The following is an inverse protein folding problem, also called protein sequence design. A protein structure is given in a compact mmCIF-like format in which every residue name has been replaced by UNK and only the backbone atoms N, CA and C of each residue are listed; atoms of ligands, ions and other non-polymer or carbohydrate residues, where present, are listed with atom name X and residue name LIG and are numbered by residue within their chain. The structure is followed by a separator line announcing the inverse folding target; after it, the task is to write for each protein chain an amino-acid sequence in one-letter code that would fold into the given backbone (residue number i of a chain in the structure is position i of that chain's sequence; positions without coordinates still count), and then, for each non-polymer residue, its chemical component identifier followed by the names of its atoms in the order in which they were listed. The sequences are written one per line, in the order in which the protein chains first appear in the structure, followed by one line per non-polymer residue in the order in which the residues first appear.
data_IF_463221416810
#
_entry.id   IF_463221416810
#
_cell.length_a   1.000
_cell.length_b   1.000
_cell.length_c   1.000
_cell.angle_alpha   90.00
_cell.angle_beta   90.00
_cell.angle_gamma   90.00
#
_symmetry.space_group_name_H-M   'P 1'
#
loop_
_entity.id
_entity.type
_entity.pdbx_description
1 polymer ?
#
# COMPACT_ATOMS: atom_id res chain seq x y z
N UNK A 1 52.19 20.49 11.50
CA UNK A 1 52.19 20.63 13.30
C UNK A 1 53.56 21.11 13.51
N UNK A 2 53.83 21.80 13.98
CA UNK A 2 55.18 22.59 14.53
C UNK A 2 55.58 21.90 15.63
N UNK A 3 56.74 21.22 15.43
CA UNK A 3 57.03 20.15 16.66
C UNK A 3 57.71 20.66 17.36
N UNK A 4 57.60 20.75 18.29
CA UNK A 4 58.30 22.20 19.89
C UNK A 4 59.46 20.97 20.24
N UNK A 5 60.56 21.90 20.42
CA UNK A 5 61.97 20.71 20.62
C UNK A 5 62.30 21.62 21.79
N UNK A 6 62.33 22.56 22.91
CA UNK A 6 62.19 22.78 23.87
C UNK A 6 61.30 22.78 24.88
N UNK A 7 61.26 22.36 26.63
CA UNK A 7 60.26 22.08 27.31
C UNK A 7 59.44 23.25 27.46
N UNK A 8 58.20 23.48 26.90
CA UNK A 8 57.11 24.56 27.17
C UNK A 8 56.03 24.09 27.22
N UNK A 9 54.95 25.04 27.32
CA UNK A 9 53.86 24.79 27.83
C UNK A 9 52.98 25.43 26.28
N UNK A 10 52.65 24.17 25.44
CA UNK A 10 51.81 24.73 23.99
C UNK A 10 50.28 24.50 24.46
N UNK A 11 50.02 25.75 24.65
CA UNK A 11 48.13 26.19 24.61
C UNK A 11 47.45 26.54 23.23
N UNK A 12 46.84 25.55 23.04
CA UNK A 12 45.69 25.51 21.78
C UNK A 12 44.63 25.95 22.19
N UNK A 13 44.30 26.74 22.15
CA UNK A 13 42.40 27.49 21.66
C UNK A 13 41.32 26.84 21.37
N UNK A 14 40.60 26.51 21.84
CA UNK A 14 39.46 25.73 20.31
C UNK A 14 38.25 26.61 21.01
N UNK A 15 38.14 27.32 19.78
CA UNK A 15 36.88 27.88 20.25
C UNK A 15 35.42 27.39 19.89
N UNK A 16 35.25 26.54 20.78
CA UNK A 16 33.30 26.12 20.11
C UNK A 16 32.08 26.73 20.23
N UNK A 17 32.79 28.13 20.59
CA UNK A 17 31.48 28.90 20.55
C UNK A 17 30.74 28.79 18.58
N UNK A 18 31.63 29.10 17.95
CA UNK A 18 30.99 28.47 16.37
C UNK A 18 30.49 27.30 15.92
N UNK A 19 30.32 26.40 17.28
CA UNK A 19 29.65 25.35 16.91
C UNK A 19 29.05 25.16 17.75
N UNK A 20 27.57 26.01 16.93
CA UNK A 20 26.09 26.23 17.36
C UNK A 20 25.75 25.11 16.74
N UNK A 21 25.83 23.78 17.10
CA UNK A 21 24.67 23.12 16.28
C UNK A 21 23.44 23.87 16.09
N UNK A 22 23.16 23.74 14.89
CA UNK A 22 21.67 23.81 13.98
C UNK A 22 20.74 22.80 14.59
N UNK A 23 20.25 23.53 15.88
CA UNK A 23 18.90 22.78 15.98
C UNK A 23 18.03 23.44 15.60
N UNK A 24 17.47 22.43 14.83
CA UNK A 24 15.83 23.40 14.17
C UNK A 24 15.19 23.85 15.56
N UNK A 25 15.14 24.18 16.19
CA UNK A 25 14.36 24.41 17.71
C UNK A 25 12.65 24.51 17.43
N UNK A 26 12.55 24.37 15.98
CA UNK A 26 11.02 24.91 15.75
C UNK A 26 10.70 23.60 15.08
N UNK A 27 10.28 22.68 16.25
CA UNK A 27 9.16 21.45 15.74
C UNK A 27 7.64 21.56 16.11
N UNK A 28 7.35 21.27 14.82
CA UNK A 28 5.33 21.28 14.86
C UNK A 28 4.42 20.31 15.10
N UNK A 29 3.77 20.20 15.46
CA UNK A 29 2.38 19.60 15.41
C UNK A 29 1.46 20.07 14.62
N UNK A 30 0.92 19.07 13.68
CA UNK A 30 -0.60 19.53 12.93
C UNK A 30 -1.14 18.37 12.71
N UNK A 31 -2.76 18.52 13.01
CA UNK A 31 -3.46 17.52 12.90
C UNK A 31 -4.67 17.94 11.74
N UNK A 32 -4.65 17.02 10.91
CA UNK A 32 -5.67 17.76 9.56
C UNK A 32 -6.53 16.58 8.54
N UNK A 33 -7.47 17.06 7.85
CA UNK A 33 -7.20 16.08 6.98
C UNK A 33 -6.76 16.45 5.87
N UNK A 34 -6.31 14.65 4.88
CA UNK A 34 -5.66 14.69 4.12
C UNK A 34 -6.54 13.60 3.02
N UNK A 35 -6.05 13.81 1.81
CA UNK A 35 -6.53 12.39 0.97
C UNK A 35 -6.32 11.05 1.02
N UNK A 36 -4.90 11.34 1.36
CA UNK A 36 -4.55 9.62 1.68
C UNK A 36 -3.75 9.79 2.66
N UNK A 37 -2.67 8.22 2.96
CA UNK A 37 -1.86 8.37 3.80
C UNK A 37 -2.47 7.82 5.39
N UNK A 38 -2.02 7.36 6.45
CA UNK A 38 -1.96 6.87 7.42
C UNK A 38 -2.99 7.73 8.39
N UNK A 39 -4.03 7.15 9.01
CA UNK A 39 -5.05 7.52 9.73
C UNK A 39 -4.44 7.11 11.42
N UNK A 40 -4.84 8.36 12.26
CA UNK A 40 -4.65 8.59 13.78
C UNK A 40 -2.88 7.76 13.81
N UNK A 41 -1.78 8.05 12.73
CA UNK A 41 -0.37 7.86 12.78
C UNK A 41 0.34 9.01 13.24
N UNK A 42 1.08 9.55 13.99
CA UNK A 42 2.38 10.38 13.67
C UNK A 42 3.10 10.01 12.71
N UNK A 43 3.21 11.04 11.50
CA UNK A 43 4.71 10.45 10.68
C UNK A 43 4.91 12.11 10.44
N UNK A 44 6.54 12.25 10.66
CA UNK A 44 6.90 13.12 10.48
C UNK A 44 7.59 13.07 9.11
N UNK A 45 7.45 14.77 8.46
CA UNK A 45 7.31 15.36 7.59
C UNK A 45 8.34 16.16 7.55
N UNK A 46 9.42 16.00 6.46
CA UNK A 46 10.69 17.35 6.79
C UNK A 46 10.63 18.13 4.92
N UNK A 47 9.70 17.94 4.15
CA UNK A 47 9.55 18.32 2.82
C UNK A 47 8.19 18.76 2.16
N UNK A 48 7.81 19.47 1.21
CA UNK A 48 6.58 18.82 0.82
C UNK A 48 6.63 18.22 -0.18
N UNK A 49 7.63 18.06 -0.80
CA UNK A 49 7.61 16.46 -1.64
C UNK A 49 7.33 15.22 -1.03
N UNK A 50 7.88 15.14 0.66
CA UNK A 50 7.74 13.66 1.42
C UNK A 50 5.65 14.40 1.78
N UNK A 51 5.80 15.57 1.85
CA UNK A 51 4.60 15.85 2.72
C UNK A 51 3.02 15.26 1.14
N UNK A 52 3.41 15.28 0.18
CA UNK A 52 2.89 15.14 -1.78
C UNK A 52 3.12 13.25 -1.40
N UNK A 53 4.05 13.07 -1.74
CA UNK A 53 4.08 11.68 -1.52
C UNK A 53 3.78 10.63 -0.43
N UNK A 54 3.16 10.66 0.56
CA UNK A 54 2.54 10.31 1.93
C UNK A 54 1.40 11.01 2.11
N UNK A 55 1.08 12.06 1.57
CA UNK A 55 -0.62 12.54 2.04
C UNK A 55 -1.37 12.86 0.34
N UNK A 56 -0.78 12.63 -0.58
CA UNK A 56 -0.96 13.14 -1.99
C UNK A 56 -1.45 14.41 -1.77
N UNK A 57 -1.72 14.95 -3.45
CA UNK A 57 -2.33 16.11 -4.05
C UNK A 57 -3.26 16.42 -3.15
N UNK A 58 -3.99 17.69 -2.38
CA UNK A 58 -4.84 18.45 -2.15
C UNK A 58 -6.26 17.81 -3.09
N UNK A 59 -7.35 18.25 -2.72
CA UNK A 59 -8.67 18.35 -3.23
C UNK A 59 -9.40 19.55 -2.42
N UNK A 60 -10.89 19.97 -3.10
CA UNK A 60 -11.75 20.84 -2.82
C UNK A 60 -11.73 20.62 -0.87
N UNK A 61 -11.57 19.26 -0.36
CA UNK A 61 -12.00 19.75 0.66
C UNK A 61 -10.73 19.31 1.91
N UNK A 62 -9.53 19.26 1.17
CA UNK A 62 -8.17 19.05 1.88
C UNK A 62 -7.31 19.96 1.60
N UNK A 63 -7.50 21.24 0.96
CA UNK A 63 -6.67 22.11 0.46
C UNK A 63 -6.06 22.92 1.56
N UNK A 64 -7.31 23.38 2.81
CA UNK A 64 -6.91 23.96 3.76
C UNK A 64 -5.76 23.73 4.53
N UNK A 65 -5.99 22.11 4.72
CA UNK A 65 -4.73 21.20 6.19
C UNK A 65 -3.73 21.46 4.87
N UNK A 66 -3.57 21.01 3.48
CA UNK A 66 -2.63 20.57 2.89
C UNK A 66 -1.90 22.09 2.76
N UNK A 67 -2.30 23.48 2.56
CA UNK A 67 -1.33 23.90 2.33
C UNK A 67 -0.91 24.63 3.54
N UNK A 68 -1.56 24.64 4.51
CA UNK A 68 -0.83 25.04 6.02
C UNK A 68 0.04 24.46 6.54
N UNK A 69 0.00 22.70 5.98
CA UNK A 69 0.98 22.46 6.03
C UNK A 69 2.44 22.81 5.55
N UNK A 70 2.13 23.01 4.04
CA UNK A 70 3.13 23.14 3.06
C UNK A 70 3.83 24.55 3.50
N UNK A 71 3.25 25.49 3.57
CA UNK A 71 3.40 26.84 4.56
C UNK A 71 4.20 26.43 5.82
N UNK A 72 4.06 25.94 6.26
CA UNK A 72 4.78 25.38 7.71
C UNK A 72 6.48 24.94 7.36
N UNK A 73 6.34 23.82 6.15
CA UNK A 73 8.02 23.48 5.73
C UNK A 73 8.43 24.29 4.76
N UNK A 74 8.04 25.46 4.56
CA UNK A 74 9.02 26.10 3.87
C UNK A 74 9.91 27.04 5.06
N UNK A 75 9.70 27.12 6.61
CA UNK A 75 10.18 28.01 7.24
C UNK A 75 11.02 26.49 8.27
N UNK A 76 10.31 25.57 8.50
CA UNK A 76 10.79 24.12 9.26
C UNK A 76 10.89 22.87 8.22
N UNK A 77 11.65 21.85 8.68
CA UNK A 77 11.84 20.74 8.28
C UNK A 77 10.89 19.48 9.16
N UNK A 78 10.73 19.70 10.24
CA UNK A 78 9.78 18.64 10.69
C UNK A 78 9.26 19.35 11.94
N UNK A 79 7.56 18.41 10.99
CA UNK A 79 6.38 18.90 10.98
C UNK A 79 6.01 16.92 11.40
N UNK A 80 5.32 16.67 12.78
CA UNK A 80 4.37 15.73 12.68
C UNK A 80 3.43 15.88 12.79
N UNK A 81 2.95 15.25 11.83
CA UNK A 81 1.60 15.17 11.19
C UNK A 81 0.72 13.82 11.13
N UNK A 82 -0.65 14.15 11.67
CA UNK A 82 -1.60 13.25 11.65
C UNK A 82 -2.72 13.52 10.98
N UNK A 83 -3.09 12.36 9.89
CA UNK A 83 -4.10 12.65 9.29
C UNK A 83 -5.73 11.67 10.33
N UNK A 84 -6.58 13.00 10.33
CA UNK A 84 -7.69 12.65 10.82
C UNK A 84 -8.24 12.75 9.69
N UNK A 85 -9.39 11.58 10.23
CA UNK A 85 -10.32 10.73 8.98
C UNK A 85 -12.12 10.60 9.86
N UNK A 86 -12.91 10.68 8.93
CA UNK A 86 -13.88 10.08 10.02
C UNK A 86 -14.21 9.03 10.69
N UNK A 87 -15.56 8.23 11.34
CA UNK A 87 -15.76 7.01 11.15
C UNK A 87 -16.44 6.03 10.20
N UNK A 88 -16.49 7.37 9.25
CA UNK A 88 -17.31 6.81 8.10
C UNK A 88 -16.35 6.53 6.34
N UNK A 89 -15.28 7.00 7.10
CA UNK A 89 -13.78 6.33 6.33
C UNK A 89 -14.29 4.83 6.06
N UNK A 90 -13.37 4.87 4.80
CA UNK A 90 -13.41 3.23 4.26
C UNK A 90 -12.01 3.23 3.14
N UNK A 91 -11.28 2.14 3.29
CA UNK A 91 -10.55 1.79 2.32
C UNK A 91 -11.37 0.61 1.59
N UNK A 92 -10.75 1.36 0.00
CA UNK A 92 -11.46 0.75 -1.23
C UNK A 92 -11.32 -0.71 -1.24
N UNK A 93 -11.79 -1.95 -1.30
CA UNK A 93 -12.09 -2.96 -1.26
C UNK A 93 -12.33 -3.96 -2.36
N UNK A 94 -11.85 -4.97 -2.86
CA UNK A 94 -12.21 -5.75 -3.64
C UNK A 94 -13.72 -6.61 -3.87
N UNK A 95 -14.18 -6.71 -2.20
CA UNK A 95 -15.34 -7.90 -2.37
C UNK A 95 -16.40 -6.90 -1.77
N UNK A 96 -17.68 -6.93 -0.94
CA UNK A 96 -18.82 -6.57 -0.94
C UNK A 96 -18.62 -5.49 0.40
N UNK A 97 -17.75 -5.75 1.22
CA UNK A 97 -17.84 -5.49 2.34
C UNK A 97 -16.38 -4.12 2.41
N UNK A 98 -16.96 -2.65 2.95
CA UNK A 98 -15.81 -1.98 2.89
C UNK A 98 -15.21 -2.05 4.46
N UNK A 99 -14.22 -1.99 5.08
CA UNK A 99 -13.60 -1.89 5.98
C UNK A 99 -12.85 -0.89 6.26
N UNK A 100 -12.59 0.27 7.72
CA UNK A 100 -11.77 0.99 8.13
C UNK A 100 -10.63 0.38 8.40
N UNK A 101 -9.20 0.41 7.52
CA UNK A 101 -7.98 0.06 8.12
C UNK A 101 -7.39 1.55 8.38
N UNK A 102 -6.95 1.91 9.43
CA UNK A 102 -6.75 3.23 9.97
C UNK A 102 -5.01 3.01 9.46
N UNK A 103 -4.13 2.41 9.87
CA UNK A 103 -2.81 2.18 9.80
C UNK A 103 -2.71 1.13 9.67
N UNK A 104 -0.46 0.96 9.33
CA UNK A 104 -0.27 -0.67 9.63
C UNK A 104 -0.44 -1.11 10.61
N UNK A 105 -0.41 -1.00 11.62
CA UNK A 105 -0.68 -1.36 13.44
C UNK A 105 -2.17 -2.15 13.31
N UNK A 106 -3.19 -1.45 12.94
CA UNK A 106 -4.57 -1.68 12.82
C UNK A 106 -4.42 -3.35 12.04
N UNK A 107 -3.65 -2.88 10.81
CA UNK A 107 -3.96 -3.52 9.79
C UNK A 107 -2.70 -5.17 10.37
N UNK A 108 -2.59 -5.08 11.01
CA UNK A 108 -1.49 -6.38 11.55
C UNK A 108 -1.78 -7.01 12.64
N UNK A 109 -2.63 -6.32 13.69
CA UNK A 109 -3.42 -6.68 14.92
C UNK A 109 -4.52 -7.47 14.64
N UNK A 110 -5.48 -6.93 13.04
CA UNK A 110 -6.70 -7.44 13.12
C UNK A 110 -7.33 -8.10 11.68
N UNK A 111 -5.87 -8.13 10.82
CA UNK A 111 -6.38 -8.92 9.29
C UNK A 111 -5.24 -9.13 9.04
N UNK A 112 -4.16 -9.49 9.64
CA UNK A 112 -2.74 -9.84 9.33
C UNK A 112 -2.48 -11.53 10.11
N UNK A 113 -2.19 -11.64 11.43
CA UNK A 113 -2.07 -12.34 12.26
C UNK A 113 -3.13 -13.32 12.68
N UNK A 114 -4.05 -13.86 11.36
CA UNK A 114 -5.30 -14.66 11.64
C UNK A 114 -5.91 -13.92 12.53
N UNK A 115 -6.49 -12.55 12.87
CA UNK A 115 -7.20 -12.02 13.10
C UNK A 115 -9.02 -12.15 12.41
N UNK A 116 -9.86 -12.34 13.59
CA UNK A 116 -11.61 -12.26 13.08
C UNK A 116 -11.86 -11.19 11.83
N UNK A 117 -10.71 -10.75 11.01
CA UNK A 117 -11.08 -9.52 10.42
C UNK A 117 -10.91 -10.06 9.03
N UNK A 118 -10.36 -10.88 8.25
CA UNK A 118 -10.76 -11.00 6.82
C UNK A 118 -11.56 -11.96 6.64
N UNK A 119 -12.52 -11.81 6.21
CA UNK A 119 -13.47 -12.47 5.67
C UNK A 119 -13.72 -12.28 4.11
N UNK A 120 -13.99 -13.85 3.81
CA UNK A 120 -14.56 -13.52 1.88
C UNK A 120 -15.18 -12.29 1.56
N UNK A 121 -15.61 -11.71 2.16
CA UNK A 121 -16.67 -10.64 1.82
C UNK A 121 -15.54 -9.18 1.72
N UNK A 122 -14.64 -9.30 2.43
CA UNK A 122 -13.56 -8.07 1.78
C UNK A 122 -12.98 -7.88 0.42
N UNK A 123 -12.27 -8.83 -0.24
CA UNK A 123 -12.39 -9.58 -1.13
C UNK A 123 -10.61 -10.12 -0.51
N UNK A 124 -9.66 -10.22 -1.84
CA UNK A 124 -8.28 -10.61 -2.09
C UNK A 124 -7.64 -9.31 -1.87
N UNK A 125 -7.97 -8.18 -2.07
CA UNK A 125 -7.24 -7.05 -2.55
C UNK A 125 -8.16 -5.52 -2.26
N UNK A 126 -7.27 -5.10 -0.96
CA UNK A 126 -7.52 -3.72 -0.46
C UNK A 126 -6.56 -2.76 -0.99
N UNK A 127 -7.50 -1.44 -0.60
CA UNK A 127 -6.36 -0.35 -0.57
C UNK A 127 -5.62 -0.15 0.77
N UNK A 128 -3.82 -0.02 1.02
CA UNK A 128 -3.64 0.16 1.37
C UNK A 128 -4.17 1.30 2.44
N UNK A 129 -4.89 2.71 2.08
CA UNK A 129 -4.97 3.88 3.25
C UNK A 129 -6.65 3.82 2.84
N UNK A 130 -7.20 4.31 3.35
CA UNK A 130 -9.07 5.06 3.38
C UNK A 130 -9.29 6.16 2.65
N UNK A 131 -9.74 5.98 1.64
CA UNK A 131 -10.29 7.36 0.82
C UNK A 131 -10.26 7.26 -0.74
N UNK A 132 -11.17 8.62 -1.32
CA UNK A 132 -11.37 7.68 -2.44
C UNK A 132 -10.72 7.57 -3.78
N UNK A 133 -9.83 8.24 -3.09
CA UNK A 133 -8.07 7.64 -4.48
C UNK A 133 -8.11 6.09 -4.33
N UNK A 134 -8.52 5.18 -3.14
CA UNK A 134 -8.33 3.96 -3.24
C UNK A 134 -9.33 3.41 -4.36
N UNK A 135 -10.17 4.13 -4.91
CA UNK A 135 -11.32 3.39 -6.02
C UNK A 135 -10.63 3.52 -6.91
N UNK A 136 -9.47 4.52 -7.68
CA UNK A 136 -8.78 4.75 -8.62
C UNK A 136 -7.90 3.58 -8.75
N UNK A 137 -7.32 2.77 -7.70
CA UNK A 137 -6.32 1.40 -8.07
C UNK A 137 -6.97 0.59 -8.80
N UNK A 138 -6.21 -0.22 -9.71
CA UNK A 138 -6.18 -1.31 -10.76
C UNK A 138 -5.52 -2.19 -10.23
N UNK A 139 -5.94 -3.66 -9.78
CA UNK A 139 -4.96 -5.03 -9.72
C UNK A 139 -5.13 -5.71 -10.72
N UNK A 140 -3.67 -5.97 -11.20
CA UNK A 140 -3.78 -6.70 -12.67
C UNK A 140 -2.58 -7.70 -12.44
N UNK A 141 -2.95 -9.27 -12.77
CA UNK A 141 -2.64 -10.25 -12.38
C UNK A 141 -2.25 -10.83 -13.33
N UNK A 142 -1.05 -10.97 -13.81
CA UNK A 142 -0.52 -11.77 -15.15
C UNK A 142 0.01 -13.16 -14.37
N UNK A 143 -0.55 -14.18 -14.79
CA UNK A 143 -0.47 -15.49 -14.18
C UNK A 143 -0.22 -16.23 -15.83
N UNK A 144 0.88 -16.80 -15.78
CA UNK A 144 1.15 -18.27 -16.12
C UNK A 144 0.04 -18.17 -17.36
N UNK A 145 -0.09 -18.80 -18.72
CA UNK A 145 -1.62 -18.64 -19.16
C UNK A 145 -2.26 -19.92 -18.67
N UNK A 146 -2.39 -20.64 -17.98
CA UNK A 146 -2.94 -21.36 -17.46
C UNK A 146 -4.10 -21.57 -16.33
N UNK A 147 -4.88 -21.16 -16.17
CA UNK A 147 -5.82 -20.77 -15.33
C UNK A 147 -5.15 -21.45 -14.14
N UNK A 148 -5.00 -21.13 -12.96
CA UNK A 148 -5.37 -21.63 -11.59
C UNK A 148 -7.05 -21.69 -11.59
N UNK A 149 -7.54 -23.05 -11.56
CA UNK A 149 -8.56 -23.16 -11.15
C UNK A 149 -8.80 -23.73 -9.15
N UNK A 150 -9.03 -21.68 -9.30
CA UNK A 150 -9.67 -21.90 -7.95
C UNK A 150 -10.78 -22.84 -7.62
N UNK A 151 -10.40 -23.83 -6.56
CA UNK A 151 -11.60 -25.19 -5.94
C UNK A 151 -12.95 -24.18 -5.80
N UNK A 152 -13.53 -24.04 -7.09
CA UNK A 152 -15.15 -23.92 -6.71
C UNK A 152 -15.21 -22.84 -8.07
N UNK A 153 -15.63 -23.29 -8.96
CA UNK A 153 -16.51 -23.37 -10.29
C UNK A 153 -16.41 -21.76 -10.81
N UNK A 154 -15.12 -20.85 -10.91
CA UNK A 154 -14.78 -19.87 -10.95
C UNK A 154 -13.51 -19.69 -12.02
N UNK A 155 -13.78 -20.02 -13.49
CA UNK A 155 -12.65 -19.67 -14.48
C UNK A 155 -12.34 -18.11 -14.81
N UNK A 156 -11.60 -17.57 -13.85
CA UNK A 156 -11.04 -16.26 -14.30
C UNK A 156 -10.39 -16.50 -15.83
N UNK A 157 -11.09 -16.11 -16.33
CA UNK A 157 -10.76 -16.62 -18.12
C UNK A 157 -9.44 -15.22 -18.53
N UNK A 158 -8.35 -15.57 -18.44
CA UNK A 158 -7.16 -14.85 -19.48
C UNK A 158 -7.41 -14.52 -20.96
N UNK A 159 -7.64 -13.71 -21.16
CA UNK A 159 -7.81 -13.88 -22.89
C UNK A 159 -6.83 -14.99 -23.92
N UNK A 160 -6.63 -15.89 -22.94
CA UNK A 160 -6.22 -17.34 -23.86
C UNK A 160 -6.97 -19.00 -23.10
N UNK A 161 -8.22 -18.58 -22.23
CA UNK A 161 -8.27 -19.87 -22.00
C UNK A 161 -10.12 -19.83 -22.88
N UNK A 162 -9.42 -20.61 -23.71
CA UNK A 162 -9.88 -21.66 -24.78
C UNK A 162 -11.27 -22.52 -23.60
N UNK A 163 -12.50 -21.68 -24.00
CA UNK A 163 -13.83 -22.55 -23.41
C UNK A 163 -14.32 -23.66 -23.68
N UNK A 164 -13.95 -24.84 -23.36
CA UNK A 164 -14.19 -25.90 -24.08
C UNK A 164 -16.01 -25.93 -24.49
N UNK A 165 -16.16 -26.61 -25.76
CA UNK A 165 -17.54 -26.67 -25.92
C UNK A 165 -18.49 -28.11 -25.49
N UNK A 166 -19.07 -27.76 -25.21
CA UNK A 166 -20.40 -28.97 -24.04
C UNK A 166 -20.25 -29.15 -23.15
N UNK A 167 -20.29 -30.32 -22.95
CA UNK A 167 -20.31 -31.07 -21.54
C UNK A 167 -19.19 -32.35 -21.47
N UNK A 168 -18.45 -32.33 -20.38
CA UNK A 168 -17.73 -33.68 -20.26
C UNK A 168 -17.33 -34.09 -19.07
N UNK A 169 -17.69 -35.47 -18.70
CA UNK A 169 -17.28 -36.47 -17.67
C UNK A 169 -16.27 -37.36 -17.63
N UNK A 170 -15.31 -36.91 -16.68
CA UNK A 170 -13.81 -37.87 -16.22
C UNK A 170 -14.61 -38.79 -15.46
N UNK A 171 -13.98 -40.22 -15.80
CA UNK A 171 -14.53 -41.33 -15.47
C UNK A 171 -13.23 -41.96 -14.21
N UNK A 172 -13.42 -41.88 -13.13
CA UNK A 172 -11.96 -42.33 -12.37
C UNK A 172 -11.48 -43.78 -12.19
N UNK A 173 -12.02 -44.69 -13.01
CA UNK A 173 -11.37 -45.64 -12.61
C UNK A 173 -11.09 -46.14 -14.10
N UNK A 174 -10.96 -45.38 -15.35
CA UNK A 174 -10.35 -45.97 -16.77
C UNK A 174 -9.79 -44.95 -17.34
N UNK A 175 -9.12 -43.73 -16.55
CA UNK A 175 -8.78 -42.52 -17.29
C UNK A 175 -9.45 -41.76 -18.69
N UNK A 176 -10.78 -42.16 -18.38
CA UNK A 176 -11.30 -41.81 -20.30
C UNK A 176 -12.43 -40.80 -19.92
N UNK A 177 -12.59 -39.83 -20.65
CA UNK A 177 -12.96 -38.55 -20.56
C UNK A 177 -13.92 -38.40 -21.73
N UNK A 178 -15.43 -38.39 -21.66
CA UNK A 178 -16.38 -38.46 -22.30
C UNK A 178 -17.36 -36.99 -22.39
N UNK A 179 -16.85 -36.65 -23.97
CA UNK A 179 -18.29 -35.39 -23.75
C UNK A 179 -19.28 -35.69 -24.71
N UNK A 180 -20.31 -34.81 -24.74
CA UNK A 180 -21.43 -34.79 -24.69
C UNK A 180 -21.67 -33.22 -25.85
N UNK A 181 -21.30 -33.58 -27.03
CA UNK A 181 -21.52 -31.80 -27.71
C UNK A 181 -20.49 -31.13 -27.64
N UNK A 182 -19.41 -31.97 -27.09
CA UNK A 182 -17.92 -31.42 -27.31
C UNK A 182 -16.86 -30.99 -29.09
N UNK A 183 -16.08 -30.78 -28.40
CA UNK A 183 -15.25 -30.27 -29.63
C UNK A 183 -13.91 -30.77 -29.60
N UNK A 184 -13.70 -32.11 -28.69
CA UNK A 184 -12.29 -31.95 -28.42
C UNK A 184 -10.97 -32.06 -29.11
N UNK A 185 -10.90 -32.53 -30.80
CA UNK A 185 -10.38 -33.00 -31.19
C UNK A 185 -9.75 -31.30 -32.14
N UNK A 186 -11.09 -30.17 -31.71
CA UNK A 186 -10.35 -29.10 -32.25
C UNK A 186 -9.81 -28.15 -31.21
N UNK A 187 -10.66 -27.92 -29.93
CA UNK A 187 -10.17 -27.31 -28.89
C UNK A 187 -9.25 -27.63 -27.89
N UNK A 188 -8.43 -29.03 -27.71
CA UNK A 188 -7.39 -29.65 -27.00
C UNK A 188 -6.58 -29.66 -27.79
N UNK A 189 -5.03 -29.71 -27.42
CA UNK A 189 -4.02 -30.20 -28.04
C UNK A 189 -3.30 -31.06 -26.93
N UNK A 190 -2.52 -32.51 -27.33
CA UNK A 190 -1.57 -33.05 -26.35
C UNK A 190 -0.80 -32.43 -25.54
N UNK A 191 -1.36 -32.87 -24.06
CA UNK A 191 -0.37 -32.11 -23.07
C UNK A 191 -1.66 -30.76 -22.83
N UNK A 192 -2.59 -30.72 -22.60
CA UNK A 192 -3.64 -29.52 -22.32
C UNK A 192 -3.98 -30.61 -21.32
N UNK A 193 -4.15 -29.68 -20.12
CA UNK A 193 -4.95 -29.90 -18.63
C UNK A 193 -6.07 -29.41 -18.72
N UNK A 194 -7.28 -30.32 -18.43
CA UNK A 194 -8.54 -30.13 -18.10
C UNK A 194 -9.23 -30.12 -16.66
#
# INVERSE_FOLDING_TARGET
MAFQISPGVNTSEIDLTTVVPGVSSVDAGFSGAFRWGPINEVTLVDSEDLLTQRFQKPDANTFVSFFTAANFLQYSNRLHLVRCATSAARNASGGTTAVLVANSSVFYNTYDEGGSGVDANHGDFMAKFAGDLGNSLKVSICGPTRANLASGNTVVASNSDIRLTGTFAVHASNKTATGVGSQFNKELRVGDVV
#
